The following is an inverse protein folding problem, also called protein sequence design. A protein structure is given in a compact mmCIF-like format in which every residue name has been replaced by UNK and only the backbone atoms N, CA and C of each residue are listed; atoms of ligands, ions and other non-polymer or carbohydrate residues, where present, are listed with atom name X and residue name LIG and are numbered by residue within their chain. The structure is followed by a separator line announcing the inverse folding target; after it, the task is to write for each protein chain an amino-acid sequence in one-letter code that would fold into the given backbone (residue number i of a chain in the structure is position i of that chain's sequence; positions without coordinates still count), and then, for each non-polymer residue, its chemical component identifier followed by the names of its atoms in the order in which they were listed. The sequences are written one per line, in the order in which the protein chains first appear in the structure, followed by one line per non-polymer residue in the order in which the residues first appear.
data_IF_522251095933
#
_entry.id   IF_522251095933
#
_cell.length_a   1.000
_cell.length_b   1.000
_cell.length_c   1.000
_cell.angle_alpha   90.00
_cell.angle_beta   90.00
_cell.angle_gamma   90.00
#
_symmetry.space_group_name_H-M   'P 1'
#
loop_
_entity.id
_entity.type
_entity.pdbx_description
1 polymer ?
#
# COMPACT_ATOMS: atom_id res chain seq x y z
N UNK A 1 16.15 -27.29 17.72
CA UNK A 1 15.41 -26.31 16.43
C UNK A 1 15.67 -26.25 15.50
N UNK A 2 15.44 -26.43 14.47
CA UNK A 2 16.37 -26.43 13.05
C UNK A 2 16.31 -24.57 12.76
N UNK A 3 17.08 -23.66 12.66
CA UNK A 3 17.46 -22.64 12.24
C UNK A 3 16.74 -22.26 11.11
N UNK A 4 15.69 -21.28 10.46
CA UNK A 4 15.02 -21.13 9.59
C UNK A 4 16.14 -20.73 8.83
N UNK A 5 16.29 -21.09 7.53
CA UNK A 5 17.35 -20.21 5.91
C UNK A 5 16.55 -18.87 6.00
N UNK A 6 16.90 -17.88 5.81
CA UNK A 6 17.02 -16.71 6.08
C UNK A 6 17.30 -16.26 4.27
N UNK A 7 16.17 -16.02 3.58
CA UNK A 7 16.55 -15.50 1.59
C UNK A 7 16.61 -13.88 1.53
N UNK A 8 17.44 -13.18 1.04
CA UNK A 8 16.99 -11.49 0.83
C UNK A 8 16.81 -11.98 -0.48
N UNK A 9 15.75 -10.92 -1.48
CA UNK A 9 15.12 -11.05 -2.21
C UNK A 9 15.07 -9.67 -2.69
N UNK A 10 15.01 -9.12 -3.84
CA UNK A 10 14.40 -7.99 -4.09
C UNK A 10 13.08 -7.87 -4.32
N UNK A 11 12.52 -6.58 -4.43
CA UNK A 11 10.72 -6.11 -4.12
C UNK A 11 9.97 -7.08 -5.46
N UNK A 12 10.47 -7.33 -6.78
CA UNK A 12 10.08 -7.67 -7.77
C UNK A 12 9.66 -9.16 -7.49
N UNK A 13 11.16 -9.94 -7.11
CA UNK A 13 11.06 -11.57 -6.90
C UNK A 13 10.40 -11.67 -5.50
N UNK A 14 10.17 -10.89 -4.39
CA UNK A 14 9.66 -10.90 -3.65
C UNK A 14 8.28 -11.20 -3.46
N UNK A 15 7.80 -10.26 -4.20
CA UNK A 15 6.25 -10.40 -4.15
C UNK A 15 5.58 -11.21 -5.55
N UNK A 16 6.99 -11.72 -6.57
CA UNK A 16 6.11 -12.36 -7.53
C UNK A 16 5.91 -14.06 -6.66
N UNK A 17 7.26 -14.47 -5.92
CA UNK A 17 7.13 -15.22 -4.75
C UNK A 17 6.02 -15.51 -3.78
N UNK A 18 5.27 -14.15 -3.63
CA UNK A 18 4.54 -14.35 -2.31
C UNK A 18 2.86 -13.93 -3.24
N UNK A 19 3.17 -14.26 -4.37
CA UNK A 19 1.92 -13.94 -4.89
C UNK A 19 0.82 -14.47 -4.92
N UNK A 20 1.06 -15.95 -4.53
CA UNK A 20 -0.22 -17.11 -5.18
C UNK A 20 -0.12 -17.38 -3.42
N UNK A 21 0.31 -16.77 -2.22
CA UNK A 21 -0.07 -17.09 -0.69
C UNK A 21 -0.85 -15.46 0.00
N UNK A 22 -0.25 -14.92 -0.70
CA UNK A 22 -0.59 -13.25 -0.21
C UNK A 22 -2.12 -13.08 0.78
N UNK A 23 -2.76 -13.48 0.07
CA UNK A 23 -4.27 -13.18 0.63
C UNK A 23 -4.78 -14.52 1.28
N UNK A 24 -3.72 -14.99 1.27
CA UNK A 24 -4.48 -16.74 2.57
C UNK A 24 -3.51 -16.39 4.24
N UNK A 25 -2.72 -15.64 4.07
CA UNK A 25 -1.81 -15.13 5.35
C UNK A 25 -2.29 -14.16 6.34
N UNK A 26 -2.94 -14.70 7.86
CA UNK A 26 -3.58 -13.57 7.88
C UNK A 26 -1.71 -12.56 8.63
N UNK A 27 -2.35 -11.10 8.07
CA UNK A 27 -1.30 -10.02 8.25
C UNK A 27 -1.68 -8.88 9.11
N UNK A 28 -1.39 -8.76 10.34
CA UNK A 28 -1.41 -7.68 11.41
C UNK A 28 -1.46 -6.17 10.68
N UNK A 29 -0.64 -6.00 9.86
CA UNK A 29 -0.47 -4.38 8.87
C UNK A 29 -1.63 -4.55 8.09
N UNK A 30 -2.38 -5.40 7.56
CA UNK A 30 -3.35 -5.12 6.40
C UNK A 30 -4.39 -5.29 6.78
N UNK A 31 -4.42 -5.84 8.37
CA UNK A 31 -5.54 -5.80 8.93
C UNK A 31 -5.79 -4.34 9.88
N UNK A 32 -5.12 -3.88 9.85
CA UNK A 32 -4.72 -2.20 10.45
C UNK A 32 -5.16 -1.54 9.64
N UNK A 33 -4.73 -1.74 8.66
CA UNK A 33 -4.95 -0.89 7.57
C UNK A 33 -6.16 -0.37 6.91
N UNK A 34 -6.83 -1.74 6.72
CA UNK A 34 -8.22 -1.94 5.97
C UNK A 34 -9.12 -1.23 7.08
N UNK A 35 -9.01 -0.88 8.13
CA UNK A 35 -9.72 -0.40 9.19
C UNK A 35 -9.58 0.75 9.08
N UNK A 36 -8.26 1.80 8.66
CA UNK A 36 -8.34 2.66 8.67
C UNK A 36 -8.43 3.71 7.07
N UNK A 37 -8.16 2.91 6.29
CA UNK A 37 -8.66 3.38 4.78
C UNK A 37 -10.55 3.24 4.71
N UNK A 38 -10.94 2.12 5.41
CA UNK A 38 -12.35 1.98 5.50
C UNK A 38 -13.27 3.53 6.10
N UNK A 39 -12.77 3.78 7.02
CA UNK A 39 -12.79 5.03 7.89
C UNK A 39 -12.14 6.53 6.88
N UNK A 40 -11.55 6.58 6.03
CA UNK A 40 -10.94 7.90 5.36
C UNK A 40 -12.07 7.48 4.11
N UNK A 41 -12.15 6.79 3.87
CA UNK A 41 -12.81 6.76 1.84
C UNK A 41 -14.42 6.95 2.70
N UNK A 42 -14.53 6.45 3.64
CA UNK A 42 -16.44 6.82 3.93
C UNK A 42 -16.20 8.19 3.96
N UNK A 43 -15.44 9.22 3.96
CA UNK A 43 -15.20 10.60 4.42
C UNK A 43 -15.04 11.67 3.19
N UNK A 44 -15.10 10.56 1.90
CA UNK A 44 -15.06 11.33 0.32
C UNK A 44 -15.77 10.80 -0.41
N UNK A 45 -15.67 11.59 -1.47
CA UNK A 45 -16.47 10.65 -2.87
C UNK A 45 -15.56 10.56 -3.99
N UNK A 46 -15.68 9.71 -4.50
CA UNK A 46 -14.91 9.59 -6.04
C UNK A 46 -15.73 8.83 -6.61
N UNK A 47 -14.92 8.84 -7.96
CA UNK A 47 -15.87 7.96 -9.43
C UNK A 47 -14.29 7.49 -9.95
N UNK A 48 -13.53 8.22 -10.56
CA UNK A 48 -12.25 7.12 -11.15
C UNK A 48 -10.96 7.20 -10.00
N UNK A 49 -10.55 6.04 -10.25
CA UNK A 49 -9.50 5.68 -9.24
C UNK A 49 -8.60 5.12 -9.88
N UNK A 50 -7.10 5.52 -9.20
CA UNK A 50 -6.30 4.78 -9.61
C UNK A 50 -5.47 3.77 -8.12
N UNK A 51 -5.56 2.76 -8.48
CA UNK A 51 -4.49 2.10 -7.51
C UNK A 51 -3.43 1.54 -7.93
N UNK A 52 -1.95 2.25 -7.09
CA UNK A 52 -0.27 1.94 -7.54
C UNK A 52 -0.17 0.94 -6.44
N UNK A 53 0.48 0.31 -7.03
CA UNK A 53 0.98 -1.32 -6.15
C UNK A 53 -0.05 -2.09 -5.73
N UNK A 54 -1.30 -2.28 -6.60
CA UNK A 54 -2.37 -2.76 -6.25
C UNK A 54 -2.41 -4.45 -5.68
N UNK A 55 -0.64 -4.59 -6.14
CA UNK A 55 -1.14 -6.50 -5.34
C UNK A 55 -2.05 -7.18 -6.32
N UNK A 56 -2.42 -8.08 -5.93
CA UNK A 56 -3.66 -8.95 -5.70
C UNK A 56 -4.88 -8.12 -5.82
N UNK A 57 -5.19 -7.27 -6.06
CA UNK A 57 -5.97 -6.04 -6.32
C UNK A 57 -6.84 -5.85 -5.28
N UNK A 58 -6.50 -6.02 -4.09
CA UNK A 58 -7.42 -5.70 -2.37
C UNK A 58 -8.11 -4.46 -2.74
N UNK A 59 -7.52 -3.09 -2.75
CA UNK A 59 -8.32 -2.07 -3.13
C UNK A 59 -8.95 -2.34 -4.34
N UNK A 60 -8.12 -2.10 -5.28
CA UNK A 60 -9.29 -2.14 -6.89
C UNK A 60 -10.68 -3.08 -6.86
N UNK A 61 -9.97 -4.34 -6.44
CA UNK A 61 -11.40 -4.83 -6.79
C UNK A 61 -12.67 -4.81 -5.76
N UNK A 62 -12.11 -4.08 -4.33
CA UNK A 62 -13.48 -3.46 -3.54
C UNK A 62 -13.62 -2.54 -3.90
N UNK A 63 -13.46 -1.19 -4.51
CA UNK A 63 -13.94 -0.15 -5.25
C UNK A 63 -14.20 -0.20 -6.49
N UNK A 64 -14.14 -0.82 -7.13
CA UNK A 64 -15.28 -1.49 -8.41
C UNK A 64 -15.96 -2.19 -7.80
N UNK A 65 -15.89 -3.20 -7.37
CA UNK A 65 -17.76 -3.41 -6.93
C UNK A 65 -18.39 -2.61 -6.12
N UNK A 66 -17.85 -0.84 -5.65
CA UNK A 66 -17.92 0.04 -5.32
C UNK A 66 -19.16 0.66 -6.43
N UNK A 67 -18.54 0.62 -7.53
CA UNK A 67 -19.17 1.11 -8.52
C UNK A 67 -17.97 2.18 -9.61
N UNK A 68 -16.77 2.58 -8.90
CA UNK A 68 -16.15 2.95 -9.59
C UNK A 68 -15.01 2.44 -10.58
N UNK A 69 -14.53 3.74 -11.13
CA UNK A 69 -14.29 3.06 -12.68
C UNK A 69 -12.78 3.16 -12.08
N UNK A 70 -11.92 2.20 -12.06
CA UNK A 70 -10.57 1.69 -11.90
C UNK A 70 -9.43 1.36 -12.42
N UNK A 71 -8.54 2.32 -12.39
CA UNK A 71 -6.94 1.87 -13.09
C UNK A 71 -6.11 0.98 -12.16
N UNK A 72 -5.06 -0.11 -12.05
CA UNK A 72 -4.28 -0.43 -11.21
C UNK A 72 -3.18 -1.10 -12.21
N UNK A 73 -2.26 -0.57 -11.39
CA UNK A 73 -0.88 -0.31 -11.38
C UNK A 73 -0.12 -1.80 -10.45
N UNK A 74 0.85 -2.36 -11.17
CA UNK A 74 1.76 -3.16 -10.29
C UNK A 74 3.00 -3.63 -10.92
N UNK A 75 4.07 -3.76 -10.52
CA UNK A 75 5.24 -4.39 -11.01
C UNK A 75 5.33 -5.60 -11.14
N UNK A 76 4.69 -6.37 -10.17
CA UNK A 76 4.76 -7.60 -10.00
C UNK A 76 3.28 -8.42 -11.25
N UNK A 77 3.94 -9.23 -12.15
CA UNK A 77 3.11 -9.73 -13.37
C UNK A 77 2.55 -11.07 -12.12
N UNK A 78 2.88 -11.70 -11.73
CA UNK A 78 2.32 -12.85 -10.26
C UNK A 78 1.35 -12.56 -10.21
N UNK A 79 1.38 -10.72 -9.06
CA UNK A 79 0.66 -10.43 -8.67
C UNK A 79 -0.59 -9.79 -9.19
N UNK A 80 -0.70 -8.92 -10.44
CA UNK A 80 -1.11 -9.11 -11.22
C UNK A 80 -2.31 -9.83 -11.78
N UNK A 81 -1.58 -11.17 -12.01
CA UNK A 81 -2.34 -12.36 -12.73
C UNK A 81 -3.43 -12.72 -11.81
N UNK A 82 -2.95 -12.93 -10.28
CA UNK A 82 -4.28 -13.12 -9.44
C UNK A 82 -5.22 -11.80 -9.41
N UNK A 83 -5.05 -10.65 -9.46
CA UNK A 83 -5.90 -9.44 -9.24
C UNK A 83 -6.70 -9.78 -10.53
N UNK A 84 -6.06 -9.84 -11.87
CA UNK A 84 -7.13 -10.31 -13.11
C UNK A 84 -8.06 -11.52 -12.96
N UNK A 85 -7.49 -12.63 -12.21
CA UNK A 85 -8.13 -13.40 -12.30
C UNK A 85 -9.62 -13.25 -11.13
N UNK A 86 -9.10 -12.93 -10.14
CA UNK A 86 -10.29 -12.28 -9.34
C UNK A 86 -11.21 -11.59 -9.97
N UNK A 87 -11.05 -10.03 -10.60
CA UNK A 87 -11.72 -9.65 -11.42
C UNK A 87 -12.61 -10.05 -12.22
N UNK A 88 -12.03 -10.97 -13.16
CA UNK A 88 -13.21 -12.25 -14.09
C UNK A 88 -14.11 -12.68 -13.48
N UNK A 89 -13.25 -13.58 -12.16
CA UNK A 89 -14.61 -13.93 -11.77
C UNK A 89 -15.80 -13.23 -11.00
N UNK A 90 -15.77 -12.09 -10.92
CA UNK A 90 -16.61 -10.91 -10.51
C UNK A 90 -17.03 -10.25 -11.90
N UNK A 91 -16.57 -10.47 -12.95
CA UNK A 91 -16.85 -9.69 -14.32
C UNK A 91 -16.81 -7.93 -13.64
N UNK A 92 -16.13 -7.91 -12.98
CA UNK A 92 -15.22 -6.31 -12.72
C UNK A 92 -14.63 -5.55 -13.55
N UNK A 93 -14.79 -4.57 -14.32
CA UNK A 93 -14.17 -3.95 -15.64
C UNK A 93 -12.77 -2.85 -15.02
N UNK A 94 -11.68 -3.72 -14.17
CA UNK A 94 -10.46 -2.92 -14.44
C UNK A 94 -9.36 -2.99 -15.02
N UNK A 95 -8.99 -1.93 -15.05
CA UNK A 95 -7.71 -1.92 -16.08
C UNK A 95 -6.44 -1.73 -15.51
N UNK A 96 -6.23 -3.54 -15.69
CA UNK A 96 -4.94 -3.58 -15.09
C UNK A 96 -3.54 -3.07 -15.93
N UNK A 97 -2.53 -3.12 -15.36
CA UNK A 97 -1.16 -2.32 -16.11
C UNK A 97 0.23 -3.07 -15.52
N UNK A 98 1.19 -3.37 -15.74
CA UNK A 98 2.48 -3.72 -15.05
C UNK A 98 3.12 -2.62 -15.25
N UNK A 99 3.73 -2.11 -14.66
CA UNK A 99 3.95 -1.08 -13.95
C UNK A 99 5.12 -0.38 -12.84
N UNK A 100 6.11 -0.26 -13.16
CA UNK A 100 7.02 0.46 -12.47
C UNK A 100 7.42 1.89 -11.87
N UNK A 101 7.14 1.88 -10.62
CA UNK A 101 7.28 3.50 -10.10
C UNK A 101 8.72 4.29 -10.50
N UNK A 102 9.35 3.44 -10.82
CA UNK A 102 10.92 4.12 -11.21
C UNK A 102 10.37 4.83 -12.68
N UNK A 103 9.57 4.34 -13.69
CA UNK A 103 8.95 5.35 -14.64
C UNK A 103 7.98 6.24 -14.24
N UNK A 104 7.85 6.78 -15.32
CA UNK A 104 6.60 8.50 -15.43
C UNK A 104 5.30 7.08 -15.13
N UNK A 105 4.22 7.73 -14.65
CA UNK A 105 2.85 7.47 -14.30
C UNK A 105 2.25 7.45 -15.88
N UNK A 106 1.83 6.23 -16.54
CA UNK A 106 1.48 6.64 -18.18
C UNK A 106 0.05 6.91 -18.51
N UNK A 107 -0.54 7.91 -17.73
CA UNK A 107 -1.77 8.65 -17.49
C UNK A 107 -1.99 9.88 -17.60
N UNK A 108 -2.53 10.27 -18.37
CA UNK A 108 -2.91 11.90 -18.44
C UNK A 108 -2.83 12.75 -17.14
N UNK A 109 -2.69 14.15 -17.00
CA UNK A 109 -2.65 14.93 -15.96
C UNK A 109 -3.94 14.95 -15.37
N UNK A 110 -4.64 15.40 -14.59
CA UNK A 110 -6.40 15.53 -14.32
C UNK A 110 -6.91 14.32 -14.16
N UNK A 111 -6.22 13.25 -14.40
CA UNK A 111 -7.14 12.07 -14.82
C UNK A 111 -8.40 11.28 -14.03
N UNK A 112 -7.43 11.56 -12.44
CA UNK A 112 -8.29 10.88 -11.43
C UNK A 112 -8.53 11.81 -10.10
N UNK A 113 -9.98 11.09 -9.57
CA UNK A 113 -10.36 12.04 -8.26
C UNK A 113 -9.93 11.11 -6.91
N UNK A 114 -9.33 10.03 -6.69
CA UNK A 114 -9.15 9.23 -6.36
C UNK A 114 -7.61 8.44 -5.96
N UNK A 115 -6.45 8.54 -5.99
CA UNK A 115 -5.89 7.90 -6.04
C UNK A 115 -5.17 7.34 -4.46
N UNK A 116 -5.08 5.48 -4.86
CA UNK A 116 -4.78 4.85 -3.44
C UNK A 116 -2.91 4.32 -3.30
N UNK A 117 -2.58 4.47 -2.79
CA UNK A 117 -0.82 3.47 -2.85
C UNK A 117 -0.61 3.14 -1.53
N UNK A 118 -1.00 1.69 -1.42
CA UNK A 118 -1.06 1.04 0.04
C UNK A 118 0.04 -0.12 0.02
N UNK A 119 0.49 -0.18 1.39
CA UNK A 119 2.01 -0.90 1.70
C UNK A 119 2.92 -0.56 0.55
N UNK A 120 3.25 0.26 -0.20
CA UNK A 120 4.05 0.24 -1.71
C UNK A 120 5.39 1.20 -1.07
N UNK A 121 5.38 2.47 -0.58
CA UNK A 121 6.19 3.14 -0.57
C UNK A 121 7.40 2.87 0.01
N UNK A 122 7.14 1.95 1.57
CA UNK A 122 8.41 1.54 2.13
C UNK A 122 9.56 0.94 1.74
N UNK A 123 9.19 0.54 -0.30
CA UNK A 123 10.01 0.38 -1.17
C UNK A 123 10.42 1.19 -2.01
N UNK A 124 9.54 2.21 -2.17
CA UNK A 124 9.93 3.34 -3.25
C UNK A 124 11.68 4.42 -2.64
N UNK A 125 12.77 4.46 -3.24
CA UNK A 125 13.46 5.22 -2.83
C UNK A 125 13.17 6.89 -2.37
N UNK A 126 12.26 7.39 -3.87
CA UNK A 126 11.87 8.78 -4.10
C UNK A 126 10.48 8.81 -4.01
N UNK A 127 10.73 9.52 -2.74
CA UNK A 127 9.36 9.57 -2.41
C UNK A 127 8.76 11.30 -3.15
N UNK A 128 9.70 12.17 -2.94
CA UNK A 128 9.43 13.51 -4.13
C UNK A 128 8.81 13.44 -4.96
N UNK A 129 9.48 12.65 -6.27
CA UNK A 129 9.24 12.46 -7.67
C UNK A 129 7.99 11.38 -7.46
N UNK A 130 8.11 10.48 -6.82
CA UNK A 130 6.79 10.01 -6.76
C UNK A 130 5.29 10.54 -6.48
N UNK A 131 5.27 11.24 -5.23
CA UNK A 131 4.19 12.07 -4.99
C UNK A 131 4.15 13.39 -6.21
N UNK A 132 5.44 13.65 -6.59
CA UNK A 132 4.78 14.89 -7.68
C UNK A 132 4.09 14.17 -9.04
N UNK A 133 4.21 13.09 -9.20
CA UNK A 133 4.05 12.25 -9.86
C UNK A 133 2.40 11.66 -9.67
N UNK A 134 2.21 11.65 -8.73
CA UNK A 134 0.62 11.10 -8.20
C UNK A 134 0.08 12.51 -8.25
N UNK A 135 0.31 13.34 -7.73
CA UNK A 135 -0.46 14.97 -7.54
C UNK A 135 -0.76 15.53 -9.36
N UNK A 136 -0.03 14.94 -10.10
CA UNK A 136 0.23 15.38 -11.65
C UNK A 136 -1.42 14.58 -12.22
N UNK A 137 -1.68 13.32 -11.56
CA UNK A 137 -2.64 12.33 -12.30
C UNK A 137 -3.68 13.02 -11.67
N UNK A 138 -4.09 13.24 -10.30
CA UNK A 138 -5.43 13.83 -9.99
C UNK A 138 -5.74 14.79 -10.44
N UNK A 139 -7.27 15.16 -10.19
CA UNK A 139 -7.60 16.28 -10.71
C UNK A 139 -7.73 17.34 -9.17
N UNK A 140 -8.04 18.86 -9.32
CA UNK A 140 -8.35 19.51 -8.53
C UNK A 140 -9.82 18.69 -7.81
N UNK A 141 -9.32 18.84 -6.39
CA UNK A 141 -10.26 18.28 -5.99
C UNK A 141 -10.51 16.62 -5.79
N UNK A 142 -9.20 16.39 -6.03
CA UNK A 142 -8.84 14.50 -6.06
C UNK A 142 -8.31 14.55 -4.62
N UNK A 143 -8.40 13.60 -4.31
CA UNK A 143 -7.91 12.84 -2.81
C UNK A 143 -6.66 11.93 -3.07
N UNK A 144 -6.03 12.38 -2.25
CA UNK A 144 -4.51 10.60 -2.18
C UNK A 144 -4.35 10.47 -0.69
N UNK A 145 -4.72 9.34 -1.21
CA UNK A 145 -5.06 7.94 0.05
C UNK A 145 -3.73 7.31 -0.03
N UNK A 146 -2.44 7.37 0.97
CA UNK A 146 -1.83 5.83 1.30
C UNK A 146 -1.84 5.74 2.51
N UNK A 147 -1.16 4.40 2.42
CA UNK A 147 -0.91 3.39 3.95
C UNK A 147 0.30 2.92 3.50
N UNK A 148 1.18 2.90 4.84
CA UNK A 148 2.55 2.01 4.55
C UNK A 148 2.95 1.20 6.21
N UNK A 149 3.42 0.31 6.06
CA UNK A 149 4.26 0.01 7.25
C UNK A 149 5.09 0.99 7.86
N UNK A 150 4.27 1.53 9.46
CA UNK A 150 5.00 2.62 9.41
C UNK A 150 6.46 2.81 9.94
N UNK A 151 7.13 4.13 9.14
CA UNK A 151 8.90 4.01 9.17
C UNK A 151 9.87 3.71 10.06
N UNK A 152 9.20 3.88 11.61
CA UNK A 152 9.91 3.24 12.98
C UNK A 152 10.00 1.93 12.94
N UNK A 153 9.64 0.96 11.93
CA UNK A 153 9.76 -0.19 11.60
C UNK A 153 11.37 -0.44 11.62
N UNK A 154 12.23 0.04 11.30
CA UNK A 154 13.42 0.17 10.83
C UNK A 154 14.29 0.54 12.07
N UNK A 155 14.00 1.12 13.09
CA UNK A 155 14.41 1.06 14.15
C UNK A 155 14.05 0.50 15.23
N UNK A 156 12.84 -1.04 15.04
CA UNK A 156 12.54 -2.43 15.61
C UNK A 156 13.27 -3.45 15.01
N UNK A 157 14.26 -3.08 13.84
CA UNK A 157 14.81 -4.13 13.12
C UNK A 157 13.56 -5.41 12.59
N UNK A 158 12.16 -3.97 12.37
CA UNK A 158 11.28 -5.65 11.85
C UNK A 158 11.33 -5.19 10.34
N UNK A 159 10.93 -6.32 9.21
CA UNK A 159 11.30 -6.08 7.88
C UNK A 159 9.41 -6.72 7.47
N UNK A 160 9.82 -6.17 6.12
CA UNK A 160 8.41 -6.85 5.20
C UNK A 160 9.26 -8.67 5.08
N UNK A 161 8.69 -9.23 5.30
CA UNK A 161 9.02 -10.62 4.95
C UNK A 161 8.04 -11.62 5.47
N UNK A 162 8.18 -13.11 4.36
CA UNK A 162 6.60 -14.21 4.23
C UNK A 162 7.51 -15.44 4.35
N UNK A 163 6.61 -16.73 4.71
CA UNK A 163 7.46 -17.96 4.65
C UNK A 163 6.53 -18.67 3.36
N UNK A 164 8.16 -19.44 2.93
CA UNK A 164 7.85 -20.04 1.86
C UNK A 164 8.46 -21.10 1.65
N UNK A 165 8.22 -22.35 1.50
CA UNK A 165 8.55 -23.73 1.70
C UNK A 165 9.79 -23.62 2.41
N UNK A 166 9.50 -23.86 3.91
CA UNK A 166 10.26 -23.71 5.54
C UNK A 166 11.63 -22.45 5.51
N UNK A 167 11.32 -21.83 4.53
CA UNK A 167 12.66 -20.61 4.23
C UNK A 167 11.50 -19.32 4.73
N UNK A 168 12.88 -17.99 5.05
CA UNK A 168 12.28 -16.84 5.48
C UNK A 168 12.58 -16.23 4.23
N UNK A 169 11.42 -15.35 3.67
CA UNK A 169 12.17 -14.36 2.52
C UNK A 169 11.94 -13.13 3.11
N UNK A 170 13.22 -12.02 3.09
CA UNK A 170 13.25 -10.86 3.17
C UNK A 170 12.83 -9.93 2.18
N UNK A 171 12.76 -8.76 2.11
CA UNK A 171 12.20 -7.68 1.26
C UNK A 171 13.04 -6.25 1.40
N UNK A 172 13.85 -5.88 0.62
CA UNK A 172 14.52 -4.18 1.31
C UNK A 172 13.06 -3.19 1.53
N UNK A 173 13.79 -2.53 2.61
CA UNK A 173 13.14 -1.58 2.79
C UNK A 173 13.80 -0.32 2.89
N UNK A 174 13.18 1.09 2.28
CA UNK A 174 14.05 2.11 2.17
C UNK A 174 13.19 2.91 3.84
N UNK A 175 14.84 3.47 4.92
CA UNK A 175 14.45 3.92 5.49
C UNK A 175 14.48 5.47 5.45
N UNK A 176 12.52 5.43 5.38
CA UNK A 176 11.94 6.73 5.59
C UNK A 176 11.95 7.23 7.09
N UNK A 177 11.71 8.27 7.03
CA UNK A 177 11.05 9.15 8.53
C UNK A 177 9.54 8.86 8.31
N UNK A 178 8.45 9.68 8.91
CA UNK A 178 7.01 10.00 9.24
C UNK A 178 7.38 11.41 8.36
N UNK A 179 8.33 12.08 8.72
CA UNK A 179 8.16 13.46 8.15
C UNK A 179 8.54 13.59 6.69
N UNK A 180 9.04 12.65 6.15
CA UNK A 180 9.68 12.44 4.91
C UNK A 180 8.41 12.41 3.88
N UNK A 181 7.56 11.14 4.51
CA UNK A 181 6.29 11.45 3.78
C UNK A 181 5.40 12.74 3.71
N UNK A 182 5.38 13.41 5.22
CA UNK A 182 4.40 14.64 5.26
C UNK A 182 5.09 15.84 4.14
N UNK A 183 6.50 16.20 4.28
CA UNK A 183 7.23 16.86 3.41
C UNK A 183 7.06 16.74 2.17
N UNK A 184 7.65 15.62 2.13
CA UNK A 184 6.85 15.14 -0.06
C UNK A 184 5.76 15.82 -0.35
N UNK A 185 4.80 14.89 0.45
CA UNK A 185 3.18 15.24 -0.05
C UNK A 185 3.23 16.51 0.11
N UNK A 186 3.73 17.66 1.14
CA UNK A 186 3.59 19.02 1.17
C UNK A 186 3.82 19.48 0.21
N UNK A 187 5.22 18.89 -0.44
CA UNK A 187 5.70 20.16 -1.21
C UNK A 187 5.48 19.40 -2.80
N UNK A 188 4.73 18.51 -2.74
CA UNK A 188 4.10 18.13 -4.60
C UNK A 188 3.11 18.88 -4.35
N UNK A 189 2.12 19.86 -3.54
CA UNK A 189 1.44 20.58 -3.93
C UNK A 189 -0.43 20.12 -3.25
N UNK A 190 0.27 19.15 -2.38
CA UNK A 190 -1.40 18.46 -1.74
C UNK A 190 -1.19 18.64 -0.13
N UNK A 191 -2.78 19.23 -0.17
CA UNK A 191 -2.98 18.94 1.63
C UNK A 191 -3.16 18.28 2.39
N UNK A 192 -2.33 18.34 3.63
CA UNK A 192 -2.66 16.94 4.24
C UNK A 192 -3.69 17.34 5.11
N UNK A 193 -4.95 16.08 5.23
CA UNK A 193 -6.36 16.38 5.61
C UNK A 193 -6.19 15.57 7.17
N UNK A 194 -5.48 14.02 7.15
CA UNK A 194 -5.56 13.38 8.27
C UNK A 194 -4.15 12.53 8.17
N UNK A 195 -3.94 12.21 9.52
CA UNK A 195 -2.52 11.04 9.42
C UNK A 195 -2.50 10.76 10.83
N UNK A 196 -3.15 9.10 10.30
CA UNK A 196 -3.45 7.71 11.27
C UNK A 196 -2.28 7.22 11.44
N UNK A 197 -2.02 6.88 12.63
CA UNK A 197 -1.06 5.66 13.01
C UNK A 197 -1.81 5.16 14.05
N UNK A 198 -1.62 3.75 13.37
CA UNK A 198 -2.34 2.21 13.49
C UNK A 198 -1.24 1.47 14.92
N UNK A 199 -1.72 1.28 16.17
CA UNK A 199 -0.74 0.47 16.66
C UNK A 199 -0.84 -1.00 17.02
N UNK A 200 0.54 -1.16 17.06
CA UNK A 200 0.37 -3.38 17.30
C UNK A 200 -0.61 -3.28 18.42
N UNK A 201 -0.88 -3.27 19.26
CA UNK A 201 -1.94 -3.60 20.60
C UNK A 201 -3.36 -3.16 19.86
N UNK A 202 -3.71 -2.74 18.62
CA UNK A 202 -4.80 -2.92 17.88
C UNK A 202 -4.96 -4.41 17.01
N UNK A 203 -4.16 -5.05 16.98
CA UNK A 203 -3.89 -6.10 15.94
C UNK A 203 -4.63 -6.71 17.30
N UNK A 204 -5.96 -8.24 16.73
CA UNK A 204 -6.59 -9.04 17.15
C UNK A 204 -5.32 -9.97 17.80
N UNK A 205 -5.65 -11.28 18.86
CA UNK A 205 -5.12 -12.39 18.88
C UNK A 205 -4.72 -12.81 17.98
N UNK A 206 -4.01 -13.39 17.82
CA UNK A 206 -3.14 -14.65 16.43
C UNK A 206 -2.56 -13.76 15.24
N UNK A 207 -2.55 -12.42 14.98
CA UNK A 207 -1.99 -11.87 13.30
C UNK A 207 -0.11 -11.55 14.24
N UNK A 208 0.11 -11.60 15.49
CA UNK A 208 1.63 -11.81 15.53
C UNK A 208 1.61 -12.21 16.97
N UNK A 209 2.56 -12.87 17.33
CA UNK A 209 2.93 -13.54 18.82
C UNK A 209 2.49 -12.39 19.85
N UNK A 210 1.85 -13.38 20.51
CA UNK A 210 1.35 -12.44 22.48
C UNK A 210 2.67 -11.72 22.53
N UNK A 211 3.42 -12.14 22.58
CA UNK A 211 4.60 -11.65 23.24
C UNK A 211 5.29 -9.92 22.90
N UNK A 212 5.29 -10.01 21.39
CA UNK A 212 5.04 -8.97 20.43
C UNK A 212 4.01 -7.81 20.52
N UNK A 213 2.53 -8.21 20.71
CA UNK A 213 1.35 -7.66 20.79
C UNK A 213 1.84 -6.98 22.29
N UNK A 214 2.01 -7.76 23.58
CA UNK A 214 2.56 -7.02 24.63
C UNK A 214 3.23 -6.04 24.68
N UNK A 215 4.20 -6.16 24.26
CA UNK A 215 5.63 -5.75 24.46
C UNK A 215 5.62 -4.12 23.43
N UNK A 216 4.70 -4.44 22.25
CA UNK A 216 5.06 -3.24 21.55
C UNK A 216 3.70 -2.74 21.45
N UNK A 217 2.82 -2.81 22.10
CA UNK A 217 1.46 -2.33 22.45
C UNK A 217 1.02 -0.98 21.87
N UNK A 218 1.69 -0.26 22.29
CA UNK A 218 1.65 1.06 22.29
C UNK A 218 2.61 1.71 20.95
N UNK A 219 3.55 0.76 19.81
CA UNK A 219 4.24 0.97 18.64
C UNK A 219 3.58 1.31 17.55
N UNK A 220 3.74 2.24 16.78
CA UNK A 220 2.90 2.58 15.74
C UNK A 220 3.54 1.74 14.73
N UNK A 221 2.22 1.11 14.16
CA UNK A 221 2.74 -0.34 13.08
C UNK A 221 2.29 -0.03 11.57
N UNK A 222 0.97 1.23 11.57
CA UNK A 222 1.02 1.44 10.38
C UNK A 222 0.69 3.01 10.10
N UNK A 223 0.76 3.39 9.17
CA UNK A 223 1.25 4.91 9.04
C UNK A 223 0.06 5.14 8.02
N UNK A 224 -0.89 6.19 8.29
CA UNK A 224 -2.17 6.15 6.80
C UNK A 224 -2.45 7.90 6.90
N UNK A 225 -2.50 8.57 5.89
CA UNK A 225 -2.41 9.28 5.63
C UNK A 225 -3.35 9.77 4.53
N UNK A 226 -4.53 10.82 4.42
CA UNK A 226 -5.53 11.07 3.45
C UNK A 226 -4.62 12.70 3.22
N UNK A 227 -4.60 13.19 1.66
CA UNK A 227 -4.62 14.29 1.41
C UNK A 227 -5.00 14.71 -0.17
N UNK A 228 -4.97 16.14 -0.20
CA UNK A 228 -6.50 16.88 -0.85
C UNK A 228 -5.33 17.72 -1.87
N UNK A 229 -5.97 17.39 -3.11
CA UNK A 229 -5.47 18.30 -4.40
C UNK A 229 -6.23 19.75 -4.24
N UNK A 230 -5.76 20.82 -3.66
CA UNK A 230 -6.35 22.22 -3.45
C UNK A 230 -7.22 22.34 -4.99
N UNK A 231 -8.50 22.54 -4.98
CA UNK A 231 -8.93 23.24 -6.22
C UNK A 231 -8.30 24.98 -6.32
N UNK A 232 -7.38 24.88 -7.29
CA UNK A 232 -7.04 26.31 -8.03
C UNK A 232 -7.98 26.99 -9.28
#
# INVERSE_FOLDING_TARGET
MSEKEIREVNVQEGYALWAASYDHERNGLIFLEERVVDRLLAQISFTRVLDVGTGTGRHALRLARGGASVSALDQSSEMLAVARQAARREGLPIDFRLFSLNDDLPFEAYQFDLLICALVLCHVPDLARTFQAFARVLQNGGHLLITDFHPIHTSYGWRTAFKRAGAIYHLPTVAHTRDDYLQAITASGLTILDVAESLVGEMPEGYVPEEMRRTYADVPFCLSILALKERT
#
